data_IF_512324812282
#
_entry.id   IF_512324812282
#
_cell.length_a   1.000
_cell.length_b   1.000
_cell.length_c   1.000
_cell.angle_alpha   90.00
_cell.angle_beta   90.00
_cell.angle_gamma   90.00
#
_symmetry.space_group_name_H-M   'P 1'
#
loop_
_entity.id
_entity.type
_entity.pdbx_description
1 polymer ?
#
# COMPACT_ATOMS: atom_id res chain seq x y z
N UNK A 1 11.08 -15.93 -39.45
CA UNK A 1 10.07 -15.00 -38.82
C UNK A 1 10.36 -15.19 -36.96
N UNK A 2 11.01 -14.27 -36.44
CA UNK A 2 11.55 -14.30 -35.28
C UNK A 2 10.23 -13.53 -34.19
N UNK A 3 9.80 -14.51 -33.46
CA UNK A 3 9.36 -13.99 -32.20
C UNK A 3 10.36 -13.32 -31.12
N UNK A 4 11.03 -12.63 -30.98
CA UNK A 4 11.46 -12.47 -30.09
C UNK A 4 12.12 -10.77 -29.61
N UNK A 5 10.73 -9.66 -29.53
CA UNK A 5 11.00 -8.53 -29.73
C UNK A 5 10.29 -7.60 -28.19
N UNK A 6 9.16 -8.57 -27.59
CA UNK A 6 8.49 -8.18 -26.65
C UNK A 6 8.78 -8.73 -25.05
N UNK A 7 9.90 -8.63 -24.60
CA UNK A 7 10.09 -8.60 -23.11
C UNK A 7 10.91 -7.31 -22.31
N UNK A 8 10.11 -6.50 -22.99
CA UNK A 8 10.89 -5.03 -22.17
C UNK A 8 10.05 -5.41 -20.92
N UNK A 9 11.51 -5.38 -20.19
CA UNK A 9 12.23 -5.24 -18.92
C UNK A 9 11.31 -5.43 -17.74
N UNK A 10 10.80 -6.11 -16.99
CA UNK A 10 10.20 -6.04 -15.72
C UNK A 10 11.00 -5.35 -15.07
N UNK A 11 11.70 -4.00 -14.32
CA UNK A 11 11.91 -3.35 -13.53
C UNK A 11 11.50 -3.89 -12.45
N UNK A 12 12.39 -4.73 -12.01
CA UNK A 12 12.84 -5.28 -10.88
C UNK A 12 12.22 -4.06 -9.76
N UNK A 13 11.40 -4.47 -9.02
CA UNK A 13 11.31 -3.36 -7.74
C UNK A 13 11.96 -3.51 -6.65
N UNK A 14 13.26 -3.30 -6.97
CA UNK A 14 14.30 -3.06 -6.40
C UNK A 14 13.66 -1.92 -5.47
N UNK A 15 13.56 -2.29 -3.63
CA UNK A 15 13.57 -1.05 -3.08
C UNK A 15 14.22 0.28 -3.31
N UNK A 16 13.79 1.37 -3.64
CA UNK A 16 14.54 2.52 -4.31
C UNK A 16 14.91 3.07 -2.71
N UNK A 17 15.95 3.24 -2.41
CA UNK A 17 16.37 4.50 -1.49
C UNK A 17 15.97 6.00 -1.49
N UNK A 18 15.82 6.30 -0.88
CA UNK A 18 14.86 7.63 -0.42
C UNK A 18 15.58 8.62 -1.30
N UNK A 19 14.41 9.02 -2.37
CA UNK A 19 14.54 9.65 -3.65
C UNK A 19 13.49 10.79 -2.74
N UNK A 20 13.99 12.61 -2.26
CA UNK A 20 12.85 13.65 -2.10
C UNK A 20 12.28 13.72 -3.27
N UNK A 21 11.20 13.71 -3.33
CA UNK A 21 10.44 14.17 -4.41
C UNK A 21 10.88 15.31 -5.13
N UNK A 22 10.95 15.32 -6.69
CA UNK A 22 11.49 16.88 -6.75
C UNK A 22 10.49 18.06 -6.70
N UNK A 23 9.14 17.89 -6.31
CA UNK A 23 8.14 18.48 -5.51
C UNK A 23 7.00 18.09 -4.83
N UNK A 24 7.45 17.99 -3.58
CA UNK A 24 6.14 17.87 -2.93
C UNK A 24 4.84 18.33 -2.17
N UNK A 25 4.88 19.61 -3.16
CA UNK A 25 4.02 20.89 -3.40
C UNK A 25 2.62 20.33 -4.19
N UNK A 26 3.13 20.13 -5.39
CA UNK A 26 2.36 19.54 -6.61
C UNK A 26 1.94 18.25 -5.81
N UNK A 27 2.95 16.81 -5.53
CA UNK A 27 1.95 15.74 -4.88
C UNK A 27 0.81 16.15 -3.87
N UNK A 28 0.72 17.32 -3.19
CA UNK A 28 0.01 17.08 -1.97
C UNK A 28 -1.38 18.14 -2.67
N UNK A 29 -1.29 18.41 -3.51
CA UNK A 29 -2.35 18.96 -4.75
C UNK A 29 -3.15 18.26 -5.37
N UNK A 30 -2.22 16.83 -5.81
CA UNK A 30 -2.80 15.96 -7.02
C UNK A 30 -3.33 14.57 -6.48
N UNK A 31 -3.06 14.55 -5.25
CA UNK A 31 -2.61 13.21 -4.52
C UNK A 31 -3.06 13.03 -3.25
N UNK A 32 -3.43 12.21 -2.44
CA UNK A 32 -3.80 12.04 -1.05
C UNK A 32 -3.04 10.65 -0.22
N UNK A 33 -2.62 11.14 0.95
CA UNK A 33 -0.96 10.48 1.74
C UNK A 33 -1.68 9.31 2.28
N UNK A 34 -1.63 7.68 1.97
CA UNK A 34 -1.81 6.67 3.08
C UNK A 34 -0.55 5.87 3.57
N UNK A 35 -0.35 6.33 5.02
CA UNK A 35 0.10 5.39 5.81
C UNK A 35 -0.05 3.74 6.21
N UNK A 36 0.50 3.22 6.09
CA UNK A 36 0.62 1.74 6.15
C UNK A 36 2.11 0.61 5.75
N UNK A 37 1.59 -0.76 5.82
CA UNK A 37 2.55 -1.82 5.58
C UNK A 37 2.29 -2.15 4.51
N UNK A 38 2.89 -2.12 3.19
CA UNK A 38 2.16 -2.51 1.94
C UNK A 38 2.55 -4.12 1.88
N UNK A 39 1.23 -4.51 1.36
CA UNK A 39 1.50 -6.06 0.79
C UNK A 39 0.73 -6.35 -0.89
N UNK A 40 1.04 -7.60 -1.51
CA UNK A 40 0.70 -7.73 -2.86
C UNK A 40 -0.70 -8.41 -2.55
N UNK A 41 -1.76 -7.97 -3.07
CA UNK A 41 -3.38 -8.53 -3.20
C UNK A 41 -2.39 -10.35 -3.82
N UNK A 42 -3.46 -11.37 -2.66
CA UNK A 42 -2.72 -12.39 -3.28
C UNK A 42 -3.72 -13.30 -4.49
N UNK A 43 -4.82 -12.56 -4.91
CA UNK A 43 -5.51 -12.93 -6.39
C UNK A 43 -5.09 -11.91 -7.43
N UNK A 44 -4.99 -10.85 -7.19
CA UNK A 44 -4.95 -9.58 -8.18
C UNK A 44 -3.33 -8.90 -8.14
N UNK A 45 -2.86 -8.92 -9.08
CA UNK A 45 -1.57 -8.60 -9.33
C UNK A 45 -1.68 -7.03 -9.68
N UNK A 46 -3.04 -6.33 -10.07
CA UNK A 46 -2.87 -5.02 -10.07
C UNK A 46 -3.14 -4.55 -8.69
N UNK A 47 -3.58 -4.85 -7.66
CA UNK A 47 -3.90 -4.63 -6.23
C UNK A 47 -3.10 -4.07 -4.94
N UNK A 48 -2.79 -3.26 -4.35
CA UNK A 48 -1.88 -3.28 -3.11
C UNK A 48 -2.67 -3.54 -2.47
N UNK A 49 -2.58 -3.80 -1.05
CA UNK A 49 -3.19 -4.02 0.35
C UNK A 49 -2.33 -2.79 1.20
N UNK A 50 -2.67 -2.22 1.76
CA UNK A 50 -1.84 -1.55 2.96
C UNK A 50 -2.37 -1.59 4.31
N UNK A 51 -1.94 -1.62 4.95
CA UNK A 51 -2.38 -2.58 6.37
C UNK A 51 -1.84 -1.12 7.30
N UNK A 52 -3.13 -0.72 7.57
CA UNK A 52 -2.66 0.64 8.91
C UNK A 52 -2.08 0.33 9.58
N UNK A 53 -2.13 -0.46 10.83
CA UNK A 53 -1.33 -0.58 11.83
C UNK A 53 -1.79 -2.32 12.13
N UNK A 54 -0.39 -2.78 11.48
CA UNK A 54 -0.19 -3.97 12.04
C UNK A 54 -0.37 -4.68 13.57
N UNK A 55 -0.07 -3.51 14.84
CA UNK A 55 -0.43 -4.76 15.91
C UNK A 55 -1.31 -3.93 16.58
N UNK A 56 -2.18 -2.72 15.96
CA UNK A 56 -3.67 -2.51 16.40
C UNK A 56 -4.43 -4.01 16.56
N UNK A 57 -5.18 -3.74 17.67
CA UNK A 57 -6.33 -4.43 17.44
C UNK A 57 -7.70 -4.02 16.50
N UNK A 58 -7.86 -2.99 15.89
CA UNK A 58 -8.87 -2.57 15.30
C UNK A 58 -7.66 -2.59 13.24
N UNK A 59 -8.01 -3.76 13.34
CA UNK A 59 -6.96 -4.10 11.89
C UNK A 59 -8.25 -3.61 10.97
N UNK A 60 -7.85 -2.83 10.38
CA UNK A 60 -8.58 -2.82 8.87
C UNK A 60 -7.60 -2.58 7.96
N UNK A 61 -7.58 -2.53 6.47
CA UNK A 61 -7.00 -2.16 5.37
C UNK A 61 -7.09 -1.22 4.57
N UNK A 62 -6.61 -0.59 3.30
CA UNK A 62 -6.99 0.00 2.34
C UNK A 62 -6.72 -1.08 0.98
N UNK A 63 -7.67 -0.86 0.26
CA UNK A 63 -6.72 -1.42 -1.08
C UNK A 63 -7.12 -0.59 -2.32
N UNK A 64 -6.46 -0.26 -3.45
CA UNK A 64 -6.03 0.68 -4.34
C UNK A 64 -5.16 -0.35 -5.50
N UNK A 65 -5.46 0.43 -6.84
CA UNK A 65 -4.96 0.16 -8.03
C UNK A 65 -3.56 0.48 -7.66
N UNK A 66 -2.52 -0.58 -8.09
CA UNK A 66 -1.23 0.02 -8.74
C UNK A 66 -1.10 1.36 -9.09
N UNK A 67 -1.58 1.28 -10.48
CA UNK A 67 -1.38 2.41 -11.53
C UNK A 67 -2.16 3.09 -10.57
N UNK A 68 -2.41 3.59 -9.55
CA UNK A 68 -2.95 4.84 -9.02
C UNK A 68 -2.28 5.30 -7.84
N UNK A 69 -1.38 4.36 -7.73
CA UNK A 69 -0.12 4.98 -6.89
C UNK A 69 1.09 5.46 -7.70
N UNK A 70 1.19 7.53 -7.65
CA UNK A 70 2.31 7.40 -8.36
C UNK A 70 3.76 7.92 -7.75
N UNK A 71 3.36 7.67 -6.27
CA UNK A 71 5.17 7.75 -5.44
C UNK A 71 4.57 7.20 -4.12
N UNK A 72 5.66 6.05 -3.69
CA UNK A 72 6.03 5.64 -2.55
C UNK A 72 6.64 6.29 -1.73
N UNK A 73 6.93 6.50 -0.33
CA UNK A 73 8.16 7.24 0.51
C UNK A 73 8.15 6.05 1.80
N UNK A 74 9.01 5.94 2.05
CA UNK A 74 9.59 4.49 2.99
C UNK A 74 9.48 5.56 4.24
N UNK A 75 8.54 4.40 5.31
CA UNK A 75 8.55 5.35 6.70
C UNK A 75 9.69 4.30 7.66
N UNK A 76 9.80 4.96 9.03
CA UNK A 76 10.46 3.97 10.03
C UNK A 76 9.68 2.92 10.26
N UNK A 77 10.49 1.76 9.71
CA UNK A 77 9.76 0.59 10.03
C UNK A 77 9.93 0.29 11.67
N UNK A 78 8.06 -0.55 12.23
CA UNK A 78 7.67 -0.57 13.15
C UNK A 78 8.67 -1.98 14.24
N UNK A 79 9.20 -2.32 15.04
CA UNK A 79 9.59 -3.28 15.82
C UNK A 79 8.45 -3.89 16.79
N UNK A 80 8.10 -4.95 17.18
CA UNK A 80 7.31 -5.14 18.16
C UNK A 80 8.55 -6.00 19.01
N UNK A 81 7.46 -6.35 20.08
CA UNK A 81 8.60 -6.73 21.83
C UNK A 81 9.03 -7.92 21.26
N UNK A 82 8.94 -8.97 20.61
CA UNK A 82 9.32 -10.24 19.32
C UNK A 82 10.65 -9.99 18.56
N UNK A 83 10.84 -8.80 18.43
CA UNK A 83 11.90 -7.85 17.89
C UNK A 83 11.54 -8.11 16.11
N UNK A 84 10.36 -8.51 15.77
CA UNK A 84 9.81 -8.61 14.45
C UNK A 84 9.78 -7.06 13.83
N UNK A 85 10.47 -6.92 12.64
CA UNK A 85 10.40 -5.67 11.63
C UNK A 85 9.09 -5.46 10.74
N UNK A 86 8.19 -4.90 10.67
CA UNK A 86 7.71 -4.05 10.02
C UNK A 86 7.86 -3.46 9.14
N UNK A 87 8.14 -3.42 8.03
CA UNK A 87 8.04 -2.19 6.61
C UNK A 87 7.22 -1.54 6.65
N UNK A 88 7.20 -0.47 6.91
CA UNK A 88 5.96 1.28 6.97
C UNK A 88 6.39 1.31 5.49
N UNK A 89 5.15 2.32 4.93
CA UNK A 89 5.26 3.21 3.78
C UNK A 89 4.24 4.10 3.55
N UNK A 90 4.57 4.97 2.87
CA UNK A 90 3.41 6.32 2.96
C UNK A 90 3.29 6.30 1.56
N UNK A 91 1.84 5.47 0.71
CA UNK A 91 1.30 5.53 -0.26
C UNK A 91 0.83 7.12 -0.82
N UNK A 92 1.49 7.47 -2.34
CA UNK A 92 0.32 8.62 -2.61
C UNK A 92 -0.57 8.22 -3.73
N UNK A 93 -1.85 8.34 -3.41
CA UNK A 93 -2.65 7.95 -4.30
C UNK A 93 -3.22 8.84 -5.03
N UNK A 94 -3.71 8.92 -6.33
CA UNK A 94 -4.29 10.53 -7.22
C UNK A 94 -5.64 10.68 -6.47
N UNK A 95 -5.74 11.97 -6.38
CA UNK A 95 -7.39 12.29 -6.42
C UNK A 95 -8.34 11.74 -7.13
N UNK A 96 -9.18 11.36 -6.31
CA UNK A 96 -10.44 10.96 -7.61
C UNK A 96 -10.45 9.16 -8.33
N UNK A 97 -9.22 8.41 -7.70
CA UNK A 97 -8.98 7.28 -7.85
C UNK A 97 -9.81 6.56 -6.55
N UNK A 98 -10.26 5.18 -6.84
CA UNK A 98 -11.30 4.46 -6.16
C UNK A 98 -10.45 3.67 -5.29
N UNK A 99 -10.39 3.67 -3.90
CA UNK A 99 -10.17 2.70 -2.65
C UNK A 99 -11.37 1.89 -2.46
N UNK A 100 -10.59 0.61 -1.82
CA UNK A 100 -11.34 0.46 -0.51
C UNK A 100 -11.04 0.08 0.47
N UNK A 101 -11.58 0.36 1.91
CA UNK A 101 -11.57 0.59 3.13
C UNK A 101 -12.66 -0.75 3.57
N UNK A 102 -11.51 -1.76 4.15
CA UNK A 102 -12.17 -3.14 4.63
C UNK A 102 -11.68 -2.99 6.00
N UNK A 103 -13.04 -2.94 6.87
CA UNK A 103 -12.56 -3.49 8.19
C UNK A 103 -13.66 -4.60 8.50
N UNK A 104 -13.01 -5.74 9.19
CA UNK A 104 -13.59 -7.22 9.34
C UNK A 104 -14.39 -6.74 10.48
N UNK A 105 -15.27 -7.28 10.52
CA UNK A 105 -16.50 -7.29 12.23
C UNK A 105 -16.84 -8.93 12.44
N UNK A 106 -17.14 -8.97 14.11
CA UNK A 106 -17.47 -10.33 14.17
C UNK A 106 -18.74 -10.30 13.99
N UNK A 107 -18.94 -11.45 13.14
CA UNK A 107 -20.63 -11.89 12.94
C UNK A 107 -21.22 -12.76 14.19
N UNK A 108 -22.37 -11.86 14.70
CA UNK A 108 -22.60 -12.11 15.94
C UNK A 108 -24.08 -12.53 15.87
N UNK A 109 -25.00 -13.40 16.46
CA UNK A 109 -26.54 -12.59 16.69
C UNK A 109 -26.61 -12.13 17.71
N UNK A 110 -27.73 -10.85 17.91
CA UNK A 110 -28.17 -10.01 18.69
C UNK A 110 -29.20 -10.91 19.85
N UNK A 111 -29.02 -11.76 19.79
CA UNK A 111 -29.78 -12.31 21.13
C UNK A 111 -29.06 -12.71 22.21
N UNK A 112 -29.29 -11.76 22.89
CA UNK A 112 -28.93 -11.08 24.12
C UNK A 112 -27.67 -9.86 24.94
N UNK A 113 -28.08 -8.90 24.70
CA UNK A 113 -27.73 -7.34 25.63
C UNK A 113 -28.87 -7.54 26.92
#
# INVERSE_FOLDING_TARGET
MSITEHLQEIKKLEIQAYEKPKDTRSLKLTHVPFSGSPRKHPYDPDRVILIVDPYSTNIFYYEFLADDISYVEELPSLVNENGETITMVRLWVKKMSVGLRCTPFLVQDISSV
#
